data_IF_078044421550
#
_entry.id   IF_078044421550
#
_cell.length_a   1.000
_cell.length_b   1.000
_cell.length_c   1.000
_cell.angle_alpha   90.00
_cell.angle_beta   90.00
_cell.angle_gamma   90.00
#
_symmetry.space_group_name_H-M   'P 1'
#
loop_
_entity.id
_entity.type
_entity.pdbx_description
1 polymer ?
#
# COMPACT_ATOMS: atom_id res chain seq x y z
N UNK A 1 14.85 25.71 14.50
CA UNK A 1 15.33 24.60 14.05
C UNK A 1 13.81 24.61 13.21
N UNK A 2 13.24 24.99 12.26
CA UNK A 2 12.07 24.60 11.35
C UNK A 2 11.79 23.36 11.04
N UNK A 3 10.96 22.91 11.72
CA UNK A 3 10.47 21.13 11.44
C UNK A 3 10.42 21.41 9.80
N UNK A 4 11.44 20.44 9.14
CA UNK A 4 11.36 20.47 7.65
C UNK A 4 10.32 19.38 7.63
N UNK A 5 9.20 19.54 7.32
CA UNK A 5 7.84 18.91 7.17
C UNK A 5 8.16 18.26 5.58
N UNK A 6 7.78 16.92 5.40
CA UNK A 6 7.78 16.50 4.08
C UNK A 6 6.77 16.92 3.22
N UNK A 7 6.36 17.01 2.03
CA UNK A 7 5.51 17.64 1.28
C UNK A 7 5.09 17.19 0.25
N UNK A 8 3.83 16.63 -0.21
CA UNK A 8 3.35 14.97 -0.83
C UNK A 8 3.34 16.23 -2.66
N UNK A 9 3.77 15.50 -3.71
CA UNK A 9 3.47 15.78 -4.92
C UNK A 9 2.64 15.05 -5.47
N UNK A 10 1.74 16.06 -6.03
CA UNK A 10 0.28 15.59 -6.49
C UNK A 10 -0.10 15.62 -7.63
N UNK A 11 0.07 14.27 -8.57
CA UNK A 11 -0.03 14.02 -9.81
C UNK A 11 -1.50 13.56 -10.42
N UNK A 12 -2.08 14.00 -11.04
CA UNK A 12 -3.74 13.62 -11.45
C UNK A 12 -4.34 13.12 -9.83
N UNK A 13 -4.06 13.95 -9.12
CA UNK A 13 -4.81 13.47 -7.96
C UNK A 13 -4.86 12.71 -7.33
N UNK A 14 -2.91 12.18 -7.26
CA UNK A 14 -2.05 11.11 -6.82
C UNK A 14 -1.25 11.59 -6.33
N UNK A 15 -0.70 11.08 -4.94
CA UNK A 15 0.55 10.88 -4.70
C UNK A 15 1.70 10.35 -5.30
N UNK A 16 2.66 11.15 -5.73
CA UNK A 16 3.37 10.55 -6.40
C UNK A 16 4.90 10.27 -6.09
N UNK A 17 5.33 11.31 -5.34
CA UNK A 17 6.82 11.28 -4.34
C UNK A 17 6.48 12.43 -3.30
N UNK A 18 7.22 12.11 -2.74
CA UNK A 18 7.43 12.95 -1.41
C UNK A 18 8.71 14.01 -1.41
N UNK A 19 8.46 15.60 -1.10
CA UNK A 19 9.36 16.53 -1.59
C UNK A 19 9.99 16.97 0.00
N UNK A 20 11.40 16.93 -0.13
CA UNK A 20 11.80 17.30 1.91
C UNK A 20 12.30 18.56 1.07
N UNK A 21 12.42 19.43 2.23
CA UNK A 21 12.57 21.26 2.41
C UNK A 21 12.31 21.95 1.36
N UNK A 22 10.54 22.33 1.90
CA UNK A 22 9.71 23.45 1.17
C UNK A 22 9.87 24.43 1.81
N UNK A 23 10.55 25.85 1.92
CA UNK A 23 10.02 27.15 1.43
C UNK A 23 8.58 27.29 1.54
N UNK A 24 7.80 27.65 2.54
CA UNK A 24 6.69 27.73 2.48
C UNK A 24 5.81 28.08 1.03
N UNK A 25 6.49 28.81 0.00
CA UNK A 25 5.69 29.42 -1.15
C UNK A 25 6.60 28.41 -2.72
N UNK A 26 7.41 27.51 -2.31
CA UNK A 26 7.90 26.78 -3.97
C UNK A 26 7.38 25.36 -4.04
N UNK A 27 6.91 25.27 -5.39
CA UNK A 27 6.43 24.16 -5.88
C UNK A 27 7.87 23.15 -5.73
N UNK A 28 7.84 21.73 -6.21
CA UNK A 28 8.78 20.78 -5.74
C UNK A 28 10.17 20.75 -6.98
N UNK A 29 10.24 22.14 -7.66
CA UNK A 29 11.33 22.41 -8.37
C UNK A 29 12.68 22.45 -7.98
N UNK A 30 13.32 21.65 -8.19
CA UNK A 30 15.14 21.79 -8.21
C UNK A 30 15.16 20.89 -6.83
N UNK A 31 14.17 20.84 -6.19
CA UNK A 31 14.50 19.93 -5.01
C UNK A 31 14.53 17.91 -4.94
N UNK A 32 15.62 17.81 -3.92
CA UNK A 32 15.29 16.29 -3.71
C UNK A 32 13.95 15.29 -3.80
N UNK A 33 13.73 15.06 -4.69
CA UNK A 33 12.77 13.73 -5.20
C UNK A 33 12.97 12.40 -4.27
N UNK A 34 12.14 12.75 -3.43
CA UNK A 34 12.06 11.31 -2.36
C UNK A 34 10.82 10.02 -2.77
N UNK A 35 10.92 8.90 -3.05
CA UNK A 35 10.38 7.88 -3.21
C UNK A 35 9.58 8.06 -2.06
N UNK A 36 7.75 7.59 -2.52
CA UNK A 36 6.76 7.55 -1.29
C UNK A 36 7.15 5.83 -0.13
N UNK A 37 7.88 6.29 0.87
CA UNK A 37 8.11 5.37 1.92
C UNK A 37 6.94 3.70 2.17
N UNK A 38 7.60 3.05 1.98
CA UNK A 38 6.57 1.50 1.74
C UNK A 38 5.14 1.24 2.38
N UNK A 39 5.70 2.19 3.95
CA UNK A 39 4.55 1.75 5.07
C UNK A 39 3.60 2.35 4.31
N UNK A 40 3.55 3.55 4.11
CA UNK A 40 2.19 4.23 3.45
C UNK A 40 1.66 3.50 2.31
N UNK A 41 2.00 2.39 1.38
CA UNK A 41 1.40 2.10 0.74
C UNK A 41 1.14 0.79 0.06
N UNK A 42 1.51 0.31 1.66
CA UNK A 42 1.12 -0.82 2.01
C UNK A 42 0.05 -1.21 3.00
N UNK A 43 -1.18 -2.19 2.77
CA UNK A 43 -2.10 -2.44 3.90
C UNK A 43 -2.09 -3.77 4.09
N UNK A 44 -2.06 -3.78 5.37
CA UNK A 44 -1.94 -5.49 5.79
C UNK A 44 -3.30 -5.56 6.72
N UNK A 45 -3.18 -6.55 7.39
CA UNK A 45 -4.49 -6.88 7.95
C UNK A 45 -4.40 -8.65 8.43
N UNK A 46 -5.25 -9.13 9.66
CA UNK A 46 -5.39 -10.54 10.21
C UNK A 46 -6.80 -10.97 9.59
N UNK A 47 -7.13 -12.17 9.53
CA UNK A 47 -8.20 -12.87 9.06
C UNK A 47 -8.17 -14.01 10.07
N UNK A 48 -9.77 -13.74 10.79
CA UNK A 48 -10.09 -14.78 11.90
C UNK A 48 -11.65 -15.27 11.17
N UNK A 49 -11.42 -16.41 11.37
CA UNK A 49 -12.70 -17.53 11.58
C UNK A 49 -13.52 -17.62 12.20
N UNK A 50 -14.91 -17.74 12.51
CA UNK A 50 -15.49 -18.59 13.64
C UNK A 50 -15.53 -19.84 13.35
N UNK A 51 -15.42 -20.45 11.82
CA UNK A 51 -16.35 -21.23 11.09
C UNK A 51 -14.88 -22.45 11.36
N UNK A 52 -15.49 -24.02 11.97
CA UNK A 52 -14.81 -24.57 12.75
C UNK A 52 -14.53 -25.64 11.37
N UNK A 53 -15.24 -25.56 10.19
CA UNK A 53 -14.55 -26.46 9.29
C UNK A 53 -13.09 -25.29 8.79
N UNK A 54 -13.38 -23.94 8.69
CA UNK A 54 -12.42 -23.33 7.98
C UNK A 54 -10.99 -23.42 8.89
N UNK A 55 -11.55 -23.54 10.68
CA UNK A 55 -10.25 -23.48 11.52
C UNK A 55 -9.47 -25.00 11.08
N UNK A 56 -10.18 -25.67 10.79
CA UNK A 56 -8.99 -27.27 10.56
C UNK A 56 -8.70 -27.41 8.89
N UNK A 57 -8.58 -25.90 8.56
CA UNK A 57 -7.84 -26.05 6.72
C UNK A 57 -6.21 -26.11 7.12
N UNK A 58 -5.96 -26.95 5.97
CA UNK A 58 -4.18 -26.91 6.56
C UNK A 58 -4.24 -25.26 5.60
N UNK A 59 -2.63 -25.38 5.64
CA UNK A 59 -2.17 -24.02 5.13
C UNK A 59 -2.01 -23.73 3.84
N UNK A 60 -2.14 -25.07 2.78
CA UNK A 60 -2.97 -24.43 1.46
C UNK A 60 -4.18 -24.35 1.45
N UNK A 61 -4.75 -24.80 1.67
CA UNK A 61 -6.16 -24.17 1.40
C UNK A 61 -6.51 -23.23 2.27
N UNK A 62 -5.82 -22.38 3.20
CA UNK A 62 -5.90 -21.06 3.41
C UNK A 62 -5.26 -20.27 2.25
N UNK A 63 -4.09 -20.46 1.81
CA UNK A 63 -3.26 -19.80 1.08
C UNK A 63 -4.15 -19.83 -0.16
N UNK A 64 -4.70 -20.75 -0.59
CA UNK A 64 -5.54 -21.05 -2.09
C UNK A 64 -7.25 -20.11 -1.86
N UNK A 65 -7.30 -19.38 -0.87
CA UNK A 65 -8.33 -18.98 -0.71
C UNK A 65 -7.73 -17.45 -0.66
N UNK A 66 -6.83 -17.15 -0.09
CA UNK A 66 -6.07 -15.57 0.21
C UNK A 66 -5.16 -15.65 -1.29
N UNK A 67 -4.91 -16.42 -2.24
CA UNK A 67 -4.28 -16.33 -3.58
C UNK A 67 -5.94 -15.79 -4.34
N UNK A 68 -7.26 -16.02 -4.04
CA UNK A 68 -8.02 -15.68 -4.88
C UNK A 68 -8.19 -14.20 -4.62
N UNK A 69 -8.02 -13.65 -3.47
CA UNK A 69 -7.81 -12.41 -2.58
C UNK A 69 -7.47 -11.46 -3.27
N UNK A 70 -5.59 -12.13 -3.39
CA UNK A 70 -4.85 -10.96 -4.67
C UNK A 70 -5.17 -10.83 -5.68
N UNK A 71 -5.36 -12.16 -6.23
CA UNK A 71 -6.25 -11.78 -7.73
C UNK A 71 -7.14 -10.57 -8.05
N UNK A 72 -8.04 -11.16 -6.76
CA UNK A 72 -9.09 -9.54 -7.07
C UNK A 72 -8.60 -8.66 -7.06
N UNK A 73 -7.49 -8.11 -6.04
CA UNK A 73 -6.85 -7.25 -5.74
C UNK A 73 -6.16 -6.45 -6.92
N UNK A 74 -5.23 -7.40 -7.32
CA UNK A 74 -4.74 -7.32 -8.83
C UNK A 74 -5.79 -6.74 -10.23
N UNK A 75 -7.26 -7.52 -10.01
CA UNK A 75 -8.17 -7.14 -11.22
C UNK A 75 -8.50 -6.01 -11.16
N UNK A 76 -9.36 -5.33 -12.03
CA UNK A 76 -10.60 -4.36 -11.79
C UNK A 76 -11.59 -4.31 -11.13
N UNK A 77 -11.70 -3.77 -10.18
CA UNK A 77 -12.15 -2.11 -9.86
C UNK A 77 -10.88 -1.63 -9.94
N UNK A 78 -10.03 -2.84 -8.79
CA UNK A 78 -8.77 -2.34 -8.29
C UNK A 78 -7.15 -2.85 -8.23
N UNK A 79 -7.22 -2.94 -9.62
CA UNK A 79 -5.67 -2.84 -10.21
C UNK A 79 -5.03 -1.21 -10.32
N UNK A 80 -6.25 -0.20 -10.40
CA UNK A 80 -5.32 1.00 -10.04
C UNK A 80 -5.12 1.83 -9.14
N UNK A 81 -5.09 0.73 -7.87
CA UNK A 81 -5.20 0.96 -6.59
C UNK A 81 -4.18 0.65 -5.69
N UNK A 82 -3.72 -0.45 -6.21
CA UNK A 82 -2.58 -1.73 -5.90
C UNK A 82 -1.73 -1.71 -7.11
N UNK A 83 -0.13 -1.44 -6.31
CA UNK A 83 1.01 -2.03 -7.31
C UNK A 83 1.11 -3.38 -7.05
N UNK A 84 0.98 -3.93 -6.31
CA UNK A 84 1.62 -5.22 -5.76
C UNK A 84 0.17 -5.86 -4.89
N UNK A 85 -0.07 -7.18 -4.70
CA UNK A 85 -0.91 -7.88 -3.57
C UNK A 85 -0.56 -8.71 -3.24
N UNK A 86 0.08 -9.51 -1.59
CA UNK A 86 0.72 -10.43 -1.34
C UNK A 86 -0.03 -10.88 -0.27
N UNK A 87 -0.17 -12.11 -0.09
CA UNK A 87 -0.69 -12.82 1.43
C UNK A 87 0.02 -14.30 1.48
N UNK A 88 0.13 -14.25 3.35
CA UNK A 88 1.35 -14.99 3.40
C UNK A 88 0.13 -15.57 4.65
N UNK A 89 0.67 -16.91 5.00
CA UNK A 89 -0.28 -17.44 5.96
C UNK A 89 0.84 -18.06 6.76
N UNK A 90 0.74 -17.70 7.87
CA UNK A 90 1.59 -17.86 9.08
C UNK A 90 1.42 -19.22 10.10
#
# INVERSE_FOLDING_TARGET
>A
MMDKQPHCLVVDSTVTALCTEMDINTDCEGMAISAIPANQTTVSGTLTTTNIIMANWSRQMWQDVLNRAVRMLASAPFASHFITAIATVN
#
